data_IF_903457176457
#
_entry.id   IF_903457176457
#
_cell.length_a   1.000
_cell.length_b   1.000
_cell.length_c   1.000
_cell.angle_alpha   90.00
_cell.angle_beta   90.00
_cell.angle_gamma   90.00
#
_symmetry.space_group_name_H-M   'P 1'
#
loop_
_entity.id
_entity.type
_entity.pdbx_description
1 polymer ?
#
# COMPACT_ATOMS: atom_id res chain seq x y z
N UNK A 1 21.11 17.53 -20.82
CA UNK A 1 21.17 15.77 -20.87
C UNK A 1 21.67 15.49 -19.35
N UNK A 2 22.68 16.22 -19.07
CA UNK A 2 23.57 15.85 -18.02
C UNK A 2 22.83 15.84 -16.73
N UNK A 3 21.20 16.37 -16.35
CA UNK A 3 19.89 16.18 -15.51
C UNK A 3 19.51 15.26 -15.53
N UNK A 4 19.50 14.63 -16.59
CA UNK A 4 18.61 13.03 -16.78
C UNK A 4 19.71 11.55 -16.34
N UNK A 5 20.81 12.26 -16.59
CA UNK A 5 21.80 10.68 -16.00
C UNK A 5 22.17 10.91 -14.17
N UNK A 6 22.35 12.29 -13.74
CA UNK A 6 22.42 12.26 -12.86
C UNK A 6 21.29 11.85 -11.80
N UNK A 7 19.74 12.29 -12.57
CA UNK A 7 18.83 11.43 -11.46
C UNK A 7 18.50 10.11 -11.74
N UNK A 8 18.91 9.92 -13.01
CA UNK A 8 18.62 8.65 -12.81
C UNK A 8 19.53 7.77 -11.80
N UNK A 9 20.93 8.12 -11.37
CA UNK A 9 22.10 7.61 -10.79
C UNK A 9 21.43 7.60 -9.48
N UNK A 10 20.53 8.71 -9.04
CA UNK A 10 20.86 9.08 -7.64
C UNK A 10 19.30 8.05 -7.08
N UNK A 11 18.75 7.64 -8.15
CA UNK A 11 17.35 6.71 -8.27
C UNK A 11 17.82 5.44 -7.84
N UNK A 12 18.57 4.75 -8.66
CA UNK A 12 19.38 3.34 -8.49
C UNK A 12 20.31 3.34 -7.03
N UNK A 13 20.79 4.77 -6.40
CA UNK A 13 21.45 4.83 -5.51
C UNK A 13 20.22 4.30 -4.38
N UNK A 14 19.51 5.30 -4.38
CA UNK A 14 18.17 4.96 -3.29
C UNK A 14 18.04 4.35 -3.14
N UNK A 15 17.32 2.81 -4.79
CA UNK A 15 16.85 1.56 -4.46
C UNK A 15 17.88 0.89 -4.00
N UNK A 16 19.48 0.91 -4.53
CA UNK A 16 20.42 -0.29 -3.72
C UNK A 16 20.22 0.13 -1.77
N UNK A 17 20.27 1.37 -2.20
CA UNK A 17 20.06 1.54 -0.63
C UNK A 17 18.69 1.27 -0.05
N UNK A 18 17.24 1.23 -0.60
CA UNK A 18 16.34 0.18 0.25
C UNK A 18 16.17 -0.50 0.43
N UNK A 19 16.92 -1.68 -0.87
CA UNK A 19 17.10 -3.38 -0.61
C UNK A 19 18.04 -3.59 0.27
N UNK A 20 19.01 -2.84 0.83
CA UNK A 20 19.34 -2.86 1.97
C UNK A 20 19.04 -3.15 3.39
N UNK A 21 18.57 -2.03 3.40
CA UNK A 21 17.61 -1.96 4.31
C UNK A 21 16.74 -3.17 4.79
N UNK A 22 15.97 -3.18 3.67
CA UNK A 22 14.94 -4.54 3.53
C UNK A 22 15.41 -5.76 4.09
N UNK A 23 16.74 -6.29 3.70
CA UNK A 23 17.67 -7.28 3.65
C UNK A 23 18.30 -7.61 5.39
N UNK A 24 18.47 -6.41 5.70
CA UNK A 24 18.95 -5.99 7.05
C UNK A 24 17.46 -6.52 7.84
N UNK A 25 15.84 -5.70 7.61
CA UNK A 25 15.03 -6.55 8.49
C UNK A 25 14.85 -7.47 7.65
N UNK A 26 14.87 -8.28 7.29
CA UNK A 26 14.21 -9.86 6.87
C UNK A 26 15.46 -10.32 7.59
N UNK A 27 16.26 -10.54 7.86
CA UNK A 27 17.29 -11.08 8.92
C UNK A 27 17.11 -10.60 10.20
N UNK A 28 16.43 -9.48 10.51
CA UNK A 28 16.16 -8.72 11.77
C UNK A 28 14.75 -9.57 12.75
N UNK A 29 13.92 -9.82 11.26
CA UNK A 29 12.53 -10.29 11.48
C UNK A 29 12.31 -11.86 11.74
N UNK A 30 13.35 -12.44 11.18
CA UNK A 30 13.50 -13.93 11.36
C UNK A 30 13.93 -14.29 12.92
N UNK A 31 14.62 -13.98 13.52
CA UNK A 31 15.15 -14.11 14.76
C UNK A 31 14.03 -13.04 15.92
N UNK A 32 13.67 -12.62 15.07
CA UNK A 32 12.66 -11.41 15.86
C UNK A 32 11.07 -10.64 15.15
N UNK A 33 10.18 -11.52 15.09
CA UNK A 33 9.01 -11.19 13.89
C UNK A 33 8.81 -9.98 14.32
N UNK A 34 8.08 -10.29 15.51
CA UNK A 34 7.34 -9.13 16.46
C UNK A 34 7.45 -8.05 16.49
N UNK A 35 9.11 -7.61 16.57
CA UNK A 35 10.02 -6.34 16.69
C UNK A 35 9.97 -5.78 15.42
N UNK A 36 10.10 -6.66 14.44
CA UNK A 36 10.97 -6.27 13.14
C UNK A 36 10.05 -6.30 11.72
N UNK A 37 9.13 -6.77 11.98
CA UNK A 37 7.89 -7.08 10.91
C UNK A 37 7.52 -5.65 10.55
N UNK A 38 7.05 -4.93 11.54
CA UNK A 38 6.30 -3.53 10.94
C UNK A 38 7.09 -2.72 10.46
N UNK A 39 8.52 -2.85 10.63
CA UNK A 39 9.20 -1.77 10.23
C UNK A 39 9.78 -2.32 8.95
N UNK A 40 9.22 -3.53 8.10
CA UNK A 40 10.06 -4.48 7.23
C UNK A 40 8.67 -3.54 6.61
N UNK A 41 7.78 -4.14 6.94
CA UNK A 41 6.56 -3.95 6.24
C UNK A 41 5.94 -2.66 5.42
N UNK A 42 6.61 -1.40 6.64
CA UNK A 42 6.70 0.09 6.44
C UNK A 42 7.46 0.14 5.33
N UNK A 43 8.77 -0.49 5.26
CA UNK A 43 9.81 -0.10 4.52
C UNK A 43 9.57 -0.16 3.21
N UNK A 44 8.29 -1.51 2.91
CA UNK A 44 8.23 -2.33 2.02
C UNK A 44 7.44 -1.68 1.30
N UNK A 45 6.51 -0.86 1.60
CA UNK A 45 5.25 -0.05 1.34
C UNK A 45 6.14 1.55 0.85
N UNK A 46 7.47 1.94 1.23
CA UNK A 46 7.72 3.38 1.03
C UNK A 46 8.43 2.93 -0.40
N UNK A 47 9.01 1.36 -0.42
CA UNK A 47 9.82 1.21 -1.64
C UNK A 47 9.18 0.91 -3.15
N UNK A 48 7.39 0.56 -2.56
CA UNK A 48 6.79 0.16 -3.73
C UNK A 48 6.52 1.75 -4.34
N UNK A 49 5.90 2.26 -3.11
CA UNK A 49 5.91 3.88 -3.67
C UNK A 49 6.97 4.78 -4.55
N UNK A 50 8.37 4.50 -4.23
CA UNK A 50 9.52 5.32 -4.72
C UNK A 50 9.33 4.80 -6.21
N UNK A 51 9.03 2.95 -6.37
CA UNK A 51 9.08 2.42 -7.42
C UNK A 51 7.97 3.06 -8.41
N UNK A 52 6.75 3.11 -8.00
CA UNK A 52 5.74 3.54 -9.06
C UNK A 52 5.95 5.23 -9.61
N UNK A 53 6.41 6.28 -8.43
CA UNK A 53 6.90 7.43 -8.77
C UNK A 53 7.64 7.49 -10.27
N UNK A 54 8.57 6.29 -9.72
CA UNK A 54 9.80 6.14 -10.89
C UNK A 54 9.08 5.74 -12.67
N UNK A 55 8.07 5.13 -12.53
CA UNK A 55 7.31 4.58 -13.51
C UNK A 55 8.24 3.27 -13.61
N UNK A 56 8.19 2.77 -12.56
CA UNK A 56 8.30 1.22 -12.49
C UNK A 56 7.57 0.27 -11.50
N UNK A 57 6.23 0.32 -12.40
CA UNK A 57 4.88 0.19 -11.63
C UNK A 57 4.91 -1.28 -11.61
N UNK A 58 5.36 -2.07 -12.72
CA UNK A 58 4.92 -4.06 -12.52
C UNK A 58 5.96 -4.04 -11.45
N UNK A 59 7.28 -3.88 -10.82
CA UNK A 59 8.22 -3.56 -9.82
C UNK A 59 7.97 -3.11 -8.70
N UNK A 60 6.79 -2.37 -8.34
CA UNK A 60 5.86 -1.71 -7.30
C UNK A 60 5.80 -3.15 -6.92
N UNK A 61 4.93 -3.26 -7.61
CA UNK A 61 3.82 -4.81 -6.96
C UNK A 61 4.38 -5.53 -5.46
N UNK A 62 5.60 -5.73 -6.23
CA UNK A 62 6.34 -6.91 -5.33
C UNK A 62 6.81 -6.33 -4.55
N UNK A 63 6.79 -5.32 -3.82
CA UNK A 63 7.12 -4.95 -2.29
C UNK A 63 5.78 -4.43 -1.91
N UNK A 64 5.35 -4.15 -2.47
CA UNK A 64 3.45 -3.98 -1.50
C UNK A 64 2.51 -4.79 -1.63
N UNK A 65 2.42 -5.92 -2.35
CA UNK A 65 2.01 -7.34 -1.99
C UNK A 65 2.85 -7.86 -0.60
N UNK A 66 3.88 -7.58 -0.42
CA UNK A 66 4.85 -8.65 0.66
C UNK A 66 4.39 -7.62 1.67
N UNK A 67 3.94 -6.38 2.03
CA UNK A 67 3.63 -5.24 2.61
C UNK A 67 2.29 -5.70 3.22
N UNK A 68 1.63 -6.07 2.53
CA UNK A 68 0.19 -6.37 2.50
C UNK A 68 -0.38 -7.59 3.11
N UNK A 69 0.71 -8.46 2.48
CA UNK A 69 0.83 -9.94 3.42
C UNK A 69 1.55 -9.90 4.72
N UNK A 70 2.60 -9.22 5.36
CA UNK A 70 2.96 -8.68 6.55
C UNK A 70 1.92 -8.45 7.68
N UNK A 71 1.31 -6.96 7.01
CA UNK A 71 0.19 -6.35 7.37
C UNK A 71 -0.44 -7.29 7.83
N UNK A 72 -1.23 -8.32 7.12
CA UNK A 72 -2.64 -9.18 6.91
C UNK A 72 -1.96 -10.03 9.06
N UNK A 73 -0.33 -10.45 8.61
CA UNK A 73 -0.22 -11.47 9.94
C UNK A 73 -0.40 -10.89 11.10
N UNK A 74 0.38 -9.67 11.16
CA UNK A 74 0.21 -8.68 11.94
C UNK A 74 -0.99 -8.60 12.63
N UNK A 75 -1.91 -7.97 11.51
CA UNK A 75 -3.21 -7.27 12.01
C UNK A 75 -4.28 -8.67 12.63
N UNK A 76 -4.07 -10.14 12.08
CA UNK A 76 -4.70 -11.25 13.33
C UNK A 76 -4.14 -11.53 14.29
N UNK A 77 -3.17 -10.96 14.86
CA UNK A 77 -2.77 -11.11 16.05
C UNK A 77 -2.98 -9.86 17.03
N UNK A 78 -2.72 -8.81 16.61
CA UNK A 78 -3.07 -7.29 17.26
C UNK A 78 -3.75 -5.87 16.03
N UNK A 79 -4.89 -6.22 15.47
CA UNK A 79 -5.77 -5.91 14.79
C UNK A 79 -5.99 -4.43 15.19
N UNK A 80 -6.30 -3.93 16.19
CA UNK A 80 -6.73 -2.19 17.23
C UNK A 80 -4.85 -1.81 15.82
N UNK A 81 -3.95 -2.56 16.22
CA UNK A 81 -2.13 -1.75 15.59
C UNK A 81 -2.06 -2.27 14.57
N UNK A 82 -2.94 -2.98 13.82
CA UNK A 82 -2.22 -3.12 12.36
C UNK A 82 -3.14 -2.97 11.24
N UNK A 83 -4.46 -3.05 11.70
CA UNK A 83 -5.68 -2.76 10.32
C UNK A 83 -5.46 -1.28 10.20
N UNK A 84 -5.20 -0.36 10.16
CA UNK A 84 -5.09 0.78 10.26
C UNK A 84 -3.94 0.99 8.29
N UNK A 85 -2.82 0.11 8.90
CA UNK A 85 -1.02 0.34 8.07
C UNK A 85 -1.51 -0.81 6.97
N UNK A 86 -2.46 -2.16 7.32
CA UNK A 86 -3.03 -3.16 6.31
C UNK A 86 -4.09 -2.55 5.49
N UNK A 87 -5.08 -1.33 6.04
CA UNK A 87 -5.77 -0.83 5.15
C UNK A 87 -4.84 0.36 3.96
N UNK A 88 -3.78 0.77 4.40
CA UNK A 88 -3.00 2.06 3.43
C UNK A 88 -2.04 1.01 2.53
N UNK A 89 -1.71 0.04 2.92
CA UNK A 89 -1.13 -0.83 2.32
C UNK A 89 -1.88 -1.32 0.89
N UNK A 90 -3.03 -1.33 1.27
CA UNK A 90 -3.99 -2.33 -0.06
C UNK A 90 -4.26 -0.94 -0.61
N UNK A 91 -5.04 0.35 -0.38
CA UNK A 91 -4.94 1.36 -1.13
C UNK A 91 -4.11 1.49 -2.05
N UNK A 92 -2.58 1.30 -1.28
CA UNK A 92 -1.33 1.57 -2.61
C UNK A 92 -1.56 0.61 -3.57
N UNK A 93 -1.74 -0.45 -2.88
CA UNK A 93 -1.62 -1.83 -3.98
C UNK A 93 -2.88 -1.51 -4.73
N UNK A 94 -3.69 -0.98 -4.73
CA UNK A 94 -5.01 -0.93 -5.63
C UNK A 94 -4.46 0.45 -6.78
N UNK A 95 -3.87 1.49 -6.37
CA UNK A 95 -2.87 2.20 -7.01
C UNK A 95 -2.42 1.62 -7.88
N UNK A 96 -1.53 0.92 -7.67
CA UNK A 96 -0.24 -0.12 -8.68
C UNK A 96 -1.20 -0.45 -9.52
N UNK A 97 -2.03 -1.18 -9.12
CA UNK A 97 -3.06 -2.30 -9.79
C UNK A 97 -3.79 -1.85 -10.97
N UNK A 98 -4.06 -0.55 -10.66
CA UNK A 98 -4.75 0.28 -11.95
C UNK A 98 -4.07 1.15 -12.66
N UNK A 99 -2.68 1.39 -12.32
CA UNK A 99 -1.69 2.18 -12.99
C UNK A 99 -1.17 1.04 -14.23
N UNK A 100 -1.08 -0.46 -13.57
CA UNK A 100 -1.06 -1.13 -14.48
C UNK A 100 -2.24 -1.87 -15.44
N UNK A 101 -3.65 -1.31 -15.25
CA UNK A 101 -4.19 -1.48 -16.31
C UNK A 101 -5.45 -3.31 -15.66
N UNK A 102 -4.80 -3.51 -14.61
CA UNK A 102 -5.52 -4.48 -13.74
C UNK A 102 -6.57 -3.69 -12.73
N UNK A 103 -7.73 -3.24 -13.66
CA UNK A 103 -8.88 -2.67 -12.65
C UNK A 103 -9.72 -3.29 -11.53
N UNK A 104 -10.05 -4.63 -12.17
CA UNK A 104 -10.86 -6.07 -10.97
C UNK A 104 -9.92 -5.84 -9.71
N UNK A 105 -8.86 -5.95 -9.97
CA UNK A 105 -7.71 -6.42 -9.10
C UNK A 105 -7.63 -5.20 -8.23
N UNK A 106 -7.65 -4.23 -8.66
CA UNK A 106 -7.18 -3.05 -8.05
C UNK A 106 -8.59 -2.80 -7.29
N UNK A 107 -10.00 -2.59 -7.98
CA UNK A 107 -10.93 -2.28 -6.89
C UNK A 107 -11.35 -3.54 -6.08
N UNK A 108 -11.17 -4.82 -5.97
CA UNK A 108 -10.98 -5.89 -5.11
C UNK A 108 -9.95 -5.39 -3.81
N UNK A 109 -8.55 -5.19 -3.94
CA UNK A 109 -7.73 -4.09 -2.95
C UNK A 109 -8.69 -3.25 -1.97
N UNK A 110 -9.16 -1.72 -3.38
CA UNK A 110 -9.77 -0.64 -2.32
C UNK A 110 -10.67 -1.59 -1.61
N UNK A 111 -11.49 -2.01 -1.78
CA UNK A 111 -12.96 -2.36 -1.30
C UNK A 111 -12.52 -3.48 -0.14
N UNK A 112 -11.52 -3.71 0.05
CA UNK A 112 -10.71 -4.41 1.28
C UNK A 112 -10.49 -3.42 2.46
N UNK A 113 -9.71 -2.88 1.62
CA UNK A 113 -9.10 -1.42 2.70
C UNK A 113 -10.31 -0.97 2.92
N UNK A 114 -11.67 -0.12 2.35
CA UNK A 114 -13.04 0.25 2.82
C UNK A 114 -13.53 -0.37 4.09
N UNK A 115 -13.60 -1.86 3.56
CA UNK A 115 -14.13 -2.46 4.75
C UNK A 115 -13.61 -2.58 6.04
N UNK A 116 -12.23 -2.55 5.82
CA UNK A 116 -11.27 -2.14 7.36
C UNK A 116 -11.96 -0.91 7.76
N UNK A 117 -11.16 0.12 7.44
CA UNK A 117 -11.68 1.36 7.59
C UNK A 117 -12.92 1.23 8.23
N UNK A 118 -13.94 0.83 7.53
CA UNK A 118 -15.16 1.03 8.20
C UNK A 118 -15.06 0.24 9.69
N UNK A 119 -14.97 -1.02 9.90
CA UNK A 119 -14.47 -1.26 11.38
C UNK A 119 -14.11 -0.57 11.95
N UNK A 120 -12.89 -0.05 11.98
CA UNK A 120 -12.20 1.10 11.83
C UNK A 120 -13.18 1.87 12.73
N UNK A 121 -13.46 2.66 12.05
CA UNK A 121 -14.97 3.73 12.38
C UNK A 121 -15.90 3.43 13.19
N UNK A 122 -16.33 2.04 13.11
CA UNK A 122 -17.17 1.61 14.55
C UNK A 122 -16.50 1.91 15.87
N UNK A 123 -15.46 2.08 16.11
CA UNK A 123 -14.62 1.95 17.15
C UNK A 123 -14.13 2.98 17.29
N UNK A 124 -13.33 3.95 16.75
CA UNK A 124 -12.65 5.25 16.73
C UNK A 124 -13.05 6.03 15.72
N UNK A 125 -14.66 6.74 15.69
CA UNK A 125 -15.04 7.77 14.20
C UNK A 125 -14.21 8.62 14.32
N UNK A 126 -13.74 9.52 14.80
CA UNK A 126 -13.15 10.99 15.28
C UNK A 126 -11.63 10.72 14.25
N UNK A 127 -11.21 9.16 14.65
CA UNK A 127 -9.74 8.75 14.25
C UNK A 127 -9.41 8.23 12.85
N UNK A 128 -10.36 7.38 12.24
CA UNK A 128 -10.67 7.59 10.86
C UNK A 128 -11.21 7.64 10.69
N UNK A 129 -12.51 8.63 10.18
CA UNK A 129 -13.34 9.46 9.45
C UNK A 129 -12.73 9.74 8.36
N UNK A 130 -11.83 10.61 8.30
CA UNK A 130 -10.44 11.27 7.41
C UNK A 130 -9.94 9.74 6.41
N UNK A 131 -9.56 8.50 6.65
CA UNK A 131 -9.07 7.72 6.21
C UNK A 131 -10.00 7.21 5.46
N UNK A 132 -11.37 6.94 6.33
CA UNK A 132 -12.57 6.02 4.99
C UNK A 132 -12.83 6.63 3.98
N UNK A 133 -12.94 8.08 4.18
CA UNK A 133 -13.28 8.83 3.01
C UNK A 133 -12.35 9.22 1.91
N UNK A 134 -10.68 9.18 2.50
CA UNK A 134 -9.81 8.73 0.67
C UNK A 134 -10.11 7.60 0.24
N UNK A 135 -10.20 6.20 1.28
CA UNK A 135 -10.36 5.01 0.87
C UNK A 135 -11.55 5.12 0.14
N UNK A 136 -12.70 5.40 0.51
CA UNK A 136 -13.87 5.67 -0.61
C UNK A 136 -13.57 6.03 -1.42
N UNK A 137 -13.03 7.57 -1.60
CA UNK A 137 -13.11 8.27 -3.15
C UNK A 137 -11.70 7.59 -3.88
N UNK A 138 -11.06 6.90 -3.34
CA UNK A 138 -9.98 5.89 -4.04
C UNK A 138 -11.01 5.18 -4.85
N UNK A 139 -11.51 3.99 -3.96
CA UNK A 139 -12.85 3.13 -4.21
C UNK A 139 -13.78 3.47 -5.50
N UNK A 140 -14.04 4.90 -5.37
CA UNK A 140 -14.92 5.34 -6.72
C UNK A 140 -14.44 5.58 -7.71
N UNK A 141 -12.86 6.04 -7.70
CA UNK A 141 -11.85 6.04 -9.16
C UNK A 141 -11.86 5.07 -9.44
N UNK A 142 -12.00 3.80 -8.68
CA UNK A 142 -11.65 2.16 -9.56
C UNK A 142 -13.11 1.70 -9.86
N UNK A 143 -14.11 1.99 -9.48
CA UNK A 143 -15.04 2.00 -9.78
C UNK A 143 -15.53 2.93 -11.48
N UNK A 144 -15.03 4.28 -11.31
CA UNK A 144 -14.51 4.48 -12.41
C UNK A 144 -14.26 3.93 -13.77
N UNK A 145 -12.91 4.01 -13.45
CA UNK A 145 -12.20 3.24 -14.23
C UNK A 145 -12.76 1.83 -14.99
N UNK A 146 -13.57 0.95 -14.22
CA UNK A 146 -14.25 0.62 -14.92
C UNK A 146 -15.63 0.33 -15.64
N UNK A 147 -15.79 1.90 -15.71
CA UNK A 147 -16.98 2.34 -16.13
C UNK A 147 -18.04 2.14 -15.60
N UNK A 148 -18.32 1.55 -14.24
CA UNK A 148 -19.31 1.46 -13.42
C UNK A 148 -19.60 3.02 -12.53
N UNK A 149 -19.91 4.25 -13.54
CA UNK A 149 -19.86 5.46 -12.10
C UNK A 149 -21.14 5.30 -11.73
N UNK A 150 -22.12 4.52 -11.52
CA UNK A 150 -23.70 4.53 -10.53
C UNK A 150 -23.08 3.83 -9.56
N UNK A 151 -22.03 2.88 -9.27
CA UNK A 151 -21.87 2.37 -7.85
C UNK A 151 -20.76 3.13 -7.50
N UNK A 152 -19.62 3.88 -7.98
CA UNK A 152 -19.11 5.14 -7.94
C UNK A 152 -20.12 6.41 -7.17
N UNK A 153 -21.15 6.65 -7.30
CA UNK A 153 -21.75 7.33 -6.76
C UNK A 153 -22.37 6.86 -5.40
N UNK A 154 -22.62 5.65 -5.76
CA UNK A 154 -23.13 4.83 -4.12
C UNK A 154 -21.98 4.80 -3.29
N UNK A 155 -20.81 4.89 -3.47
CA UNK A 155 -19.79 4.73 -2.89
C UNK A 155 -19.01 5.71 -1.83
N UNK A 156 -19.14 7.09 -2.82
CA UNK A 156 -18.90 8.16 -2.12
C UNK A 156 -19.82 9.24 -1.19
#
# INVERSE_FOLDING_TARGET
MALSHSELGRREEALAAAEKVLNIYQQLAQNRPDAFLPDLAMSLNNMAKSLSEFGRREEALVPAEKAVNIYQELAQNRPDAFLPYLATSLNNMALFLSELGRHEESLAAAEKAVTIRQELVRNRPDAFLPDLASSLDNMANRLRELGRPEEALAAA
#
